data_IF_968009218101
#
_entry.id   IF_968009218101
#
_cell.length_a   1.000
_cell.length_b   1.000
_cell.length_c   1.000
_cell.angle_alpha   90.00
_cell.angle_beta   90.00
_cell.angle_gamma   90.00
#
_symmetry.space_group_name_H-M   'P 1'
#
loop_
_entity.id
_entity.type
_entity.pdbx_description
1 polymer ?
#
# COMPACT_ATOMS: atom_id res chain seq x y z
N UNK A 1 22.84 12.50 -9.57
CA UNK A 1 22.32 13.51 -9.88
C UNK A 1 20.96 12.88 -10.04
N UNK A 2 19.78 13.65 -8.47
CA UNK A 2 18.65 13.35 -8.80
C UNK A 2 18.15 14.50 -9.34
N UNK A 3 17.82 14.35 -10.61
CA UNK A 3 17.24 15.77 -11.47
C UNK A 3 15.33 16.13 -10.67
N UNK A 4 15.97 16.85 -9.17
CA UNK A 4 14.27 17.39 -8.78
C UNK A 4 13.37 18.35 -9.97
N UNK A 5 12.98 18.19 -9.95
CA UNK A 5 12.38 19.34 -10.90
C UNK A 5 11.72 20.25 -10.25
N UNK A 6 13.13 20.90 -9.63
CA UNK A 6 13.06 22.24 -8.86
C UNK A 6 12.21 23.91 -9.83
N UNK A 7 11.53 24.24 -9.86
CA UNK A 7 11.23 25.50 -10.86
C UNK A 7 12.64 26.42 -10.94
N UNK A 8 13.08 26.72 -11.84
CA UNK A 8 14.05 27.57 -12.26
C UNK A 8 13.37 29.09 -12.61
N UNK A 9 14.23 29.80 -12.95
CA UNK A 9 13.92 31.04 -13.23
C UNK A 9 13.09 31.74 -14.58
N UNK A 10 13.58 30.28 -15.46
CA UNK A 10 12.90 30.64 -16.46
C UNK A 10 11.90 29.65 -16.81
N UNK A 11 11.75 28.51 -15.96
CA UNK A 11 10.75 27.67 -15.44
C UNK A 11 10.27 27.36 -14.36
N UNK A 12 9.53 28.58 -13.63
CA UNK A 12 9.28 28.42 -12.23
C UNK A 12 7.66 27.72 -11.98
N UNK A 13 7.34 26.98 -12.85
CA UNK A 13 6.19 25.83 -12.52
C UNK A 13 6.05 24.77 -12.68
N UNK A 14 7.69 24.52 -13.18
CA UNK A 14 7.94 22.71 -13.57
C UNK A 14 7.79 21.87 -12.29
N UNK A 15 7.98 22.09 -11.11
CA UNK A 15 7.69 21.27 -9.50
C UNK A 15 6.06 21.22 -9.58
N UNK A 16 5.29 22.36 -10.25
CA UNK A 16 4.19 22.75 -9.58
C UNK A 16 3.76 21.48 -10.88
N UNK A 17 3.96 21.02 -12.24
CA UNK A 17 3.57 20.93 -13.17
C UNK A 17 3.65 18.84 -12.96
N UNK A 18 5.17 18.56 -12.44
CA UNK A 18 5.56 17.30 -12.14
C UNK A 18 4.80 16.80 -11.04
N UNK A 19 4.43 17.77 -9.59
CA UNK A 19 3.18 17.19 -8.56
C UNK A 19 2.07 16.91 -8.80
N UNK A 20 1.33 17.69 -10.56
CA UNK A 20 0.15 17.55 -10.72
C UNK A 20 -0.16 16.19 -11.70
N UNK A 21 0.73 15.96 -12.03
CA UNK A 21 0.91 14.17 -13.01
C UNK A 21 1.23 13.63 -12.17
N UNK A 22 1.82 13.78 -10.69
CA UNK A 22 2.27 12.39 -9.70
C UNK A 22 1.13 11.83 -9.27
N UNK A 23 0.61 10.00 -9.11
CA UNK A 23 -0.42 9.67 -8.36
C UNK A 23 -0.40 10.71 -6.64
N UNK A 24 -1.57 10.73 -6.14
CA UNK A 24 -1.67 11.45 -5.40
C UNK A 24 -1.64 9.98 -4.30
N UNK A 25 -2.02 9.15 -4.02
CA UNK A 25 -1.56 7.81 -3.40
C UNK A 25 0.02 6.88 -3.52
N UNK A 26 0.94 7.38 -3.05
CA UNK A 26 2.45 6.48 -2.95
C UNK A 26 1.91 5.49 -2.68
N UNK A 27 2.03 4.50 -2.90
CA UNK A 27 1.90 3.11 -1.90
C UNK A 27 3.15 2.21 -2.68
N UNK A 28 3.98 2.40 -3.59
CA UNK A 28 5.24 1.49 -4.40
C UNK A 28 6.46 1.41 -3.85
N UNK A 29 6.90 0.59 -3.12
CA UNK A 29 8.13 0.09 -3.22
C UNK A 29 9.43 0.81 -4.09
N UNK A 30 8.92 1.13 -5.13
CA UNK A 30 9.87 1.77 -6.10
C UNK A 30 10.55 3.34 -5.27
N UNK A 31 9.66 3.81 -4.77
CA UNK A 31 9.80 5.63 -4.19
C UNK A 31 11.06 5.32 -3.09
N UNK A 32 11.43 4.21 -2.50
CA UNK A 32 12.58 3.76 -2.27
C UNK A 32 13.85 3.72 -3.11
N UNK A 33 13.64 3.64 -3.70
CA UNK A 33 14.95 3.07 -4.62
C UNK A 33 16.64 4.17 -4.18
N UNK A 34 16.39 5.14 -3.73
CA UNK A 34 17.44 5.84 -3.12
C UNK A 34 17.85 4.95 -1.48
N UNK A 35 16.87 4.54 -1.25
CA UNK A 35 17.71 3.53 0.25
C UNK A 35 17.71 2.27 -0.73
N UNK A 36 17.53 1.37 -1.80
CA UNK A 36 18.08 0.71 -2.28
C UNK A 36 19.91 0.74 -2.97
N UNK A 37 19.84 1.64 -3.39
CA UNK A 37 21.01 2.27 -3.37
C UNK A 37 21.74 2.33 -2.56
N UNK A 38 21.94 2.88 -1.25
CA UNK A 38 22.17 2.75 -0.63
C UNK A 38 22.85 1.10 -0.05
N UNK A 39 21.69 0.47 0.36
CA UNK A 39 22.03 -1.20 0.31
C UNK A 39 23.00 -1.92 -0.79
N UNK A 40 22.74 -1.79 -1.99
CA UNK A 40 23.53 -2.38 -2.93
C UNK A 40 24.83 -1.75 -2.55
N UNK A 41 25.21 -0.19 -2.51
CA UNK A 41 26.47 0.06 -2.34
C UNK A 41 27.43 -0.02 -0.84
N UNK A 42 26.96 -0.83 -0.25
CA UNK A 42 27.14 -1.42 0.83
C UNK A 42 27.02 -3.18 1.34
N UNK A 43 26.22 -3.64 0.69
CA UNK A 43 26.06 -5.10 0.53
C UNK A 43 25.91 -5.69 -0.93
N UNK A 44 27.15 -6.95 -0.79
CA UNK A 44 26.88 -7.43 -2.21
C UNK A 44 25.55 -8.41 -2.56
N UNK A 45 25.01 -7.75 -3.61
CA UNK A 45 23.44 -8.21 -3.34
C UNK A 45 23.94 -8.40 -5.10
N UNK A 46 23.03 -10.01 -5.15
CA UNK A 46 23.32 -10.85 -6.40
C UNK A 46 21.72 -11.45 -6.51
N UNK A 47 21.61 -11.88 -5.49
CA UNK A 47 20.17 -12.74 -5.20
C UNK A 47 19.26 -11.91 -4.64
N UNK A 48 18.09 -11.52 -5.43
CA UNK A 48 16.97 -10.76 -4.80
C UNK A 48 15.55 -11.59 -4.83
N UNK A 49 14.93 -11.84 -3.53
CA UNK A 49 13.34 -12.34 -3.55
C UNK A 49 12.61 -11.31 -3.08
N UNK A 50 11.67 -10.72 -3.81
CA UNK A 50 10.48 -9.68 -4.15
C UNK A 50 9.67 -10.41 -3.93
N UNK A 51 8.75 -10.31 -2.64
CA UNK A 51 7.40 -11.26 -2.53
C UNK A 51 6.25 -9.72 -2.65
N UNK A 52 5.42 -9.81 -3.33
CA UNK A 52 4.32 -8.57 -3.98
C UNK A 52 4.88 -8.02 -5.16
N UNK A 53 4.76 -8.37 -6.51
CA UNK A 53 5.38 -8.05 -7.36
C UNK A 53 4.59 -6.35 -8.57
N UNK A 54 3.43 -6.67 -7.53
CA UNK A 54 2.16 -5.71 -8.19
C UNK A 54 2.44 -5.16 -9.73
N UNK A 55 3.10 -4.42 -10.47
CA UNK A 55 3.34 -3.94 -11.93
C UNK A 55 4.56 -4.71 -12.20
N UNK A 56 5.46 -5.32 -11.64
CA UNK A 56 6.54 -5.96 -12.26
C UNK A 56 7.78 -4.52 -12.52
N UNK A 57 7.40 -3.35 -12.51
CA UNK A 57 8.52 -2.37 -12.80
C UNK A 57 9.37 -2.08 -11.27
N UNK A 58 8.93 -3.13 -10.17
CA UNK A 58 10.20 -2.45 -8.77
C UNK A 58 11.01 -3.51 -9.23
N UNK A 59 10.81 -4.59 -9.24
CA UNK A 59 11.46 -5.93 -9.91
C UNK A 59 12.76 -5.27 -10.61
N UNK A 60 12.65 -4.56 -11.58
CA UNK A 60 13.65 -4.21 -12.96
C UNK A 60 14.67 -3.43 -12.16
N UNK A 61 14.60 -2.75 -10.76
CA UNK A 61 15.27 -1.80 -10.47
C UNK A 61 16.63 -2.61 -9.51
N UNK A 62 16.25 -3.80 -9.07
CA UNK A 62 16.93 -4.67 -8.34
C UNK A 62 18.26 -4.86 -9.58
N UNK A 63 18.08 -5.69 -10.70
CA UNK A 63 18.58 -5.83 -11.58
C UNK A 63 19.45 -4.69 -12.16
N UNK A 64 18.91 -3.36 -12.29
CA UNK A 64 19.47 -2.02 -12.69
C UNK A 64 20.64 -1.99 -11.73
N UNK A 65 20.74 -1.99 -10.28
CA UNK A 65 21.34 -2.05 -9.20
C UNK A 65 22.37 -3.13 -8.90
N UNK A 66 22.37 -4.15 -10.30
CA UNK A 66 23.76 -5.18 -9.77
C UNK A 66 23.09 -6.25 -9.80
N UNK A 67 22.19 -7.05 -9.14
CA UNK A 67 21.34 -7.88 -8.92
C UNK A 67 21.59 -8.75 -9.79
N UNK A 68 21.89 -10.36 -10.35
CA UNK A 68 21.93 -11.06 -11.51
C UNK A 68 20.94 -12.12 -11.25
N UNK A 69 19.99 -12.22 -10.33
CA UNK A 69 18.73 -13.27 -10.06
C UNK A 69 17.86 -12.50 -9.22
N UNK A 70 16.45 -12.08 -9.68
CA UNK A 70 15.38 -11.86 -8.65
C UNK A 70 13.98 -12.82 -8.83
N UNK A 71 13.93 -13.22 -8.25
CA UNK A 71 12.76 -14.05 -7.79
C UNK A 71 11.81 -13.48 -7.33
N UNK A 72 10.98 -12.99 -8.36
CA UNK A 72 9.60 -12.39 -7.94
C UNK A 72 8.15 -12.99 -7.64
N UNK A 73 7.91 -12.94 -6.43
CA UNK A 73 6.74 -14.04 -5.85
C UNK A 73 5.30 -13.22 -6.01
N UNK A 74 4.79 -13.63 -6.87
CA UNK A 74 2.94 -13.43 -7.02
C UNK A 74 2.29 -14.61 -7.07
N UNK A 75 1.41 -14.69 -5.79
CA UNK A 75 0.65 -16.15 -6.63
C UNK A 75 -0.48 -15.92 -7.54
N UNK A 76 -0.96 -14.72 -8.00
CA UNK A 76 -1.59 -14.21 -8.76
C UNK A 76 -1.62 -13.18 -9.41
N UNK A 77 -0.61 -13.32 -10.31
CA UNK A 77 -0.11 -12.19 -11.44
C UNK A 77 -0.65 -11.66 -12.33
N UNK A 78 -1.26 -10.38 -12.76
CA UNK A 78 -1.57 -10.09 -13.85
C UNK A 78 -0.76 -10.22 -15.26
N UNK A 79 -1.73 -10.62 -16.19
CA UNK A 79 -0.70 -10.88 -17.32
C UNK A 79 0.32 -9.54 -18.15
N UNK A 80 0.10 -8.72 -17.30
CA UNK A 80 0.97 -7.16 -17.58
C UNK A 80 2.20 -7.99 -16.32
N UNK A 81 2.41 -8.39 -15.44
CA UNK A 81 2.99 -8.89 -14.51
C UNK A 81 4.41 -9.44 -15.04
N UNK A 82 3.06 -10.45 -15.69
CA UNK A 82 3.91 -11.47 -16.69
C UNK A 82 4.52 -11.61 -17.78
N UNK A 83 4.38 -10.03 -18.84
CA UNK A 83 5.14 -9.84 -19.61
C UNK A 83 6.12 -8.98 -19.32
N UNK A 84 6.22 -8.25 -18.28
CA UNK A 84 7.07 -7.23 -17.69
C UNK A 84 8.42 -8.49 -17.24
N UNK A 85 8.19 -9.36 -16.19
CA UNK A 85 9.42 -10.58 -16.13
C UNK A 85 9.52 -10.90 -17.37
N UNK A 86 8.75 -11.73 -17.90
CA UNK A 86 9.54 -12.31 -19.38
C UNK A 86 10.63 -11.92 -20.30
N UNK A 87 10.26 -10.17 -20.31
CA UNK A 87 10.76 -9.34 -21.12
C UNK A 87 12.61 -8.85 -20.47
N UNK A 88 12.61 -9.49 -19.13
CA UNK A 88 13.97 -9.18 -18.16
C UNK A 88 14.73 -10.49 -17.96
N UNK A 89 15.88 -10.79 -18.70
CA UNK A 89 16.47 -11.70 -18.26
C UNK A 89 17.21 -11.99 -16.60
N UNK A 90 17.04 -11.75 -16.08
CA UNK A 90 17.47 -10.99 -14.40
C UNK A 90 16.01 -11.49 -13.88
N UNK A 91 14.81 -11.38 -14.37
CA UNK A 91 13.49 -11.08 -13.39
C UNK A 91 13.21 -13.07 -13.64
N UNK A 92 12.48 -13.83 -12.72
CA UNK A 92 11.70 -15.48 -12.41
C UNK A 92 10.79 -14.95 -11.64
N UNK A 93 9.75 -15.03 -12.32
CA UNK A 93 8.14 -15.65 -11.54
C UNK A 93 8.10 -16.68 -11.25
N UNK A 94 7.79 -16.06 -9.93
CA UNK A 94 7.19 -17.17 -9.00
C UNK A 94 6.02 -17.53 -8.48
N UNK A 95 5.20 -18.20 -8.47
CA UNK A 95 3.66 -17.86 -8.45
C UNK A 95 3.09 -19.15 -7.13
N UNK A 96 4.21 -19.48 -6.40
CA UNK A 96 3.44 -20.15 -5.37
C UNK A 96 3.86 -18.94 -4.19
N UNK A 97 2.52 -19.04 -3.07
CA UNK A 97 2.78 -18.10 -1.75
C UNK A 97 4.03 -18.09 -0.98
N UNK A 98 4.39 -17.15 -0.71
CA UNK A 98 5.49 -16.64 -0.33
C UNK A 98 6.02 -17.40 0.90
N UNK A 99 4.76 -17.98 2.20
CA UNK A 99 5.28 -19.02 3.61
C UNK A 99 5.62 -20.01 3.05
N UNK A 100 5.07 -20.88 1.33
CA UNK A 100 5.40 -22.45 0.78
C UNK A 100 6.50 -22.21 -0.12
N UNK A 101 6.87 -21.36 -0.73
CA UNK A 101 7.81 -21.13 -1.91
C UNK A 101 9.64 -20.61 -1.25
N UNK A 102 9.51 -19.66 0.02
CA UNK A 102 10.78 -19.53 0.61
C UNK A 102 11.96 -20.54 0.97
N UNK A 103 11.18 -21.92 1.05
CA UNK A 103 12.11 -23.12 1.86
C UNK A 103 12.58 -23.51 0.55
N UNK A 104 12.22 -22.88 -1.09
CA UNK A 104 12.59 -23.72 -2.03
C UNK A 104 13.79 -23.05 -2.58
N UNK A 105 13.15 -21.53 -2.84
CA UNK A 105 14.31 -20.89 -3.25
C UNK A 105 15.22 -20.79 -2.74
N UNK A 106 16.32 -19.93 -3.40
CA UNK A 106 17.84 -20.20 -2.90
C UNK A 106 17.81 -18.82 -1.93
N UNK A 107 18.71 -19.31 -0.76
CA UNK A 107 18.98 -18.23 0.08
C UNK A 107 19.36 -16.71 -0.80
N UNK A 108 18.51 -15.55 -0.20
CA UNK A 108 18.98 -14.29 -1.48
C UNK A 108 20.00 -13.37 -0.05
N UNK A 109 20.62 -12.74 -0.82
CA UNK A 109 21.22 -11.52 -0.46
C UNK A 109 20.67 -10.46 0.09
N UNK A 110 19.21 -10.15 -0.48
CA UNK A 110 17.72 -9.58 0.01
C UNK A 110 16.62 -9.59 -0.33
N UNK A 111 15.81 -9.72 0.91
CA UNK A 111 14.49 -9.96 0.56
C UNK A 111 13.66 -8.57 0.42
N UNK A 112 12.64 -8.35 0.00
CA UNK A 112 11.61 -7.55 -0.18
C UNK A 112 10.29 -8.01 -0.08
N UNK A 113 9.58 -7.45 1.10
CA UNK A 113 8.25 -7.94 1.66
C UNK A 113 7.16 -6.67 1.32
N UNK A 114 6.38 -6.94 0.54
CA UNK A 114 5.28 -5.92 -0.21
C UNK A 114 4.26 -6.64 -0.39
N UNK A 115 3.73 -7.69 0.20
CA UNK A 115 2.98 -8.73 -0.19
C UNK A 115 1.72 -8.81 0.34
N UNK A 116 1.31 -9.40 0.97
CA UNK A 116 0.04 -9.35 1.86
C UNK A 116 0.55 -7.87 3.41
N UNK A 117 -0.56 -7.55 3.65
CA UNK A 117 -0.37 -6.91 4.55
C UNK A 117 -1.06 -7.21 6.07
N UNK A 118 -0.93 -8.52 6.34
CA UNK A 118 -1.42 -9.04 7.73
C UNK A 118 -0.49 -9.52 8.25
N UNK A 119 -0.32 -9.89 9.29
CA UNK A 119 0.42 -10.14 10.52
C UNK A 119 0.65 -11.76 9.89
N UNK A 120 -0.46 -12.93 9.77
CA UNK A 120 -0.26 -13.93 9.73
C UNK A 120 0.56 -14.44 8.37
N UNK A 121 1.00 -13.64 7.32
CA UNK A 121 1.91 -13.89 6.64
C UNK A 121 3.54 -13.62 6.76
N UNK A 122 3.14 -12.29 7.16
CA UNK A 122 4.44 -11.16 7.32
C UNK A 122 5.39 -12.26 8.41
N UNK A 123 4.39 -12.67 9.74
CA UNK A 123 5.07 -13.34 10.68
C UNK A 123 5.98 -14.43 9.97
N UNK A 124 5.27 -15.91 9.54
CA UNK A 124 5.68 -16.83 8.55
C UNK A 124 7.04 -16.81 7.51
N UNK A 125 7.09 -15.18 7.43
CA UNK A 125 8.17 -15.22 6.21
C UNK A 125 9.49 -14.69 6.70
N UNK A 126 8.97 -13.69 8.26
CA UNK A 126 10.13 -13.32 8.93
C UNK A 126 10.93 -14.10 9.60
N UNK A 127 9.97 -15.18 10.19
CA UNK A 127 10.38 -15.94 10.76
C UNK A 127 11.12 -17.30 10.27
N UNK A 128 10.88 -17.32 8.84
CA UNK A 128 11.96 -18.23 7.88
C UNK A 128 13.31 -17.33 7.88
N UNK A 129 13.29 -16.68 7.21
CA UNK A 129 14.46 -15.59 6.62
C UNK A 129 15.35 -15.68 7.79
N UNK A 130 14.91 -15.05 9.05
CA UNK A 130 15.78 -14.78 10.21
C UNK A 130 16.21 -15.78 10.78
N UNK A 131 16.19 -16.94 10.24
CA UNK A 131 16.13 -17.89 10.87
C UNK A 131 17.67 -18.54 10.08
N UNK A 132 17.02 -18.81 8.32
CA UNK A 132 18.08 -19.16 7.29
C UNK A 132 18.45 -18.37 6.63
N UNK A 133 18.81 -16.85 6.39
CA UNK A 133 19.44 -16.27 5.71
C UNK A 133 20.35 -15.41 6.38
N UNK A 134 20.93 -15.51 7.59
CA UNK A 134 21.43 -14.99 8.35
C UNK A 134 22.39 -13.10 7.83
N UNK A 135 22.50 -13.75 6.50
CA UNK A 135 23.66 -12.92 5.45
C UNK A 135 22.64 -11.74 4.98
N UNK A 136 21.37 -12.32 4.91
CA UNK A 136 20.52 -10.87 4.21
C UNK A 136 20.36 -9.64 5.02
N UNK A 137 20.11 -9.20 4.08
CA UNK A 137 19.20 -7.84 4.38
C UNK A 137 17.55 -8.00 3.92
N UNK A 138 16.42 -7.48 4.89
CA UNK A 138 15.23 -7.62 4.31
C UNK A 138 14.45 -6.09 4.18
N UNK A 139 14.18 -5.52 3.19
CA UNK A 139 13.05 -4.62 3.26
C UNK A 139 11.73 -4.88 3.46
N UNK A 140 11.12 -4.00 3.67
CA UNK A 140 9.46 -4.05 4.18
C UNK A 140 8.81 -2.86 3.79
N UNK A 141 7.43 -2.91 3.51
CA UNK A 141 6.57 -2.00 3.41
C UNK A 141 5.76 -1.63 4.47
N UNK A 142 4.50 -1.05 4.15
CA UNK A 142 3.71 -0.80 4.79
C UNK A 142 3.76 -1.34 7.21
N UNK A 143 4.91 -0.59 7.21
CA UNK A 143 4.88 -0.99 8.82
C UNK A 143 4.44 0.21 9.75
N UNK A 144 4.16 1.55 9.00
CA UNK A 144 3.35 2.43 9.56
C UNK A 144 1.68 2.24 9.46
N UNK A 145 1.05 3.49 9.60
CA UNK A 145 -0.68 3.88 9.68
C UNK A 145 -0.85 3.27 7.75
N UNK A 146 -1.95 2.41 7.28
CA UNK A 146 -2.70 2.13 8.65
C UNK A 146 -2.28 0.32 8.74
N UNK A 147 -1.43 0.24 8.24
CA UNK A 147 -1.35 -1.66 8.31
C UNK A 147 -0.03 -2.18 9.21
N UNK A 148 0.59 -1.19 9.48
CA UNK A 148 1.64 -1.56 10.67
C UNK A 148 0.99 -2.12 12.35
N UNK A 149 -0.29 -1.54 11.99
CA UNK A 149 -0.94 -2.25 13.38
C UNK A 149 -2.03 -2.17 13.18
N UNK A 150 -3.13 -2.74 12.16
CA UNK A 150 -4.02 -3.45 11.61
C UNK A 150 -4.09 -4.37 9.99
N UNK A 151 -4.09 -5.19 10.41
CA UNK A 151 -4.57 -6.54 9.09
C UNK A 151 -5.40 -6.28 8.01
N UNK A 152 -4.63 -6.01 7.01
CA UNK A 152 -5.92 -6.45 5.34
C UNK A 152 -5.68 -6.99 4.70
N UNK A 153 -6.89 -7.62 4.57
CA UNK A 153 -7.02 -9.14 3.73
C UNK A 153 -7.59 -8.97 2.47
N UNK A 154 -7.00 -9.42 1.69
CA UNK A 154 -6.97 -9.24 -0.02
C UNK A 154 -8.54 -9.99 -0.29
N UNK A 155 -9.64 -9.88 -0.97
CA UNK A 155 -10.37 -10.14 -1.12
C UNK A 155 -10.45 -11.15 -2.92
N UNK A 156 -10.34 -12.60 -2.63
CA UNK A 156 -10.99 -13.71 -1.65
C UNK A 156 -9.62 -13.69 -0.83
N UNK A 157 -9.72 -13.94 0.20
CA UNK A 157 -8.75 -14.00 1.07
C UNK A 157 -8.52 -15.40 1.14
N UNK A 158 -6.95 -16.01 0.79
CA UNK A 158 -6.39 -17.21 1.04
C UNK A 158 -6.30 -17.42 2.25
N UNK A 159 -6.44 -16.28 3.30
CA UNK A 159 -6.32 -17.13 4.92
C UNK A 159 -7.20 -18.09 4.95
N UNK A 160 -7.19 -18.99 5.93
CA UNK A 160 -7.60 -19.81 6.93
C UNK A 160 -8.73 -18.54 7.73
N UNK A 161 -9.83 -18.95 7.96
CA UNK A 161 -10.56 -18.13 9.37
C UNK A 161 -10.17 -17.87 10.62
N UNK A 162 -9.17 -18.84 10.65
CA UNK A 162 -7.96 -18.90 12.22
C UNK A 162 -7.08 -18.14 12.05
N UNK A 163 -6.41 -17.24 10.94
CA UNK A 163 -5.61 -16.87 10.65
C UNK A 163 -5.77 -15.68 10.57
N UNK A 164 -7.48 -15.00 10.45
CA UNK A 164 -7.68 -13.97 10.28
C UNK A 164 -8.81 -13.43 11.45
N UNK A 165 -8.66 -11.34 11.73
CA UNK A 165 -9.28 -11.43 12.44
C UNK A 165 -11.00 -11.10 12.18
N UNK A 166 -11.96 -10.29 13.00
CA UNK A 166 -13.51 -9.87 12.40
C UNK A 166 -12.47 -9.07 11.72
N UNK A 167 -13.55 -8.53 10.18
CA UNK A 167 -13.44 -7.93 9.16
C UNK A 167 -14.21 -6.96 9.14
N UNK A 168 -13.94 -5.67 8.41
CA UNK A 168 -14.71 -4.52 7.72
C UNK A 168 -14.58 -4.46 6.14
N UNK A 169 -15.48 -3.86 5.58
CA UNK A 169 -15.30 -3.22 4.77
C UNK A 169 -14.99 -1.52 4.19
N UNK A 170 -15.68 -0.77 5.37
CA UNK A 170 -15.21 0.20 5.96
C UNK A 170 -13.56 0.42 6.40
N UNK A 171 -13.15 1.52 5.79
CA UNK A 171 -11.44 1.78 5.89
C UNK A 171 -11.02 2.80 7.52
N UNK A 172 -10.01 2.51 7.47
CA UNK A 172 -9.15 3.32 8.73
C UNK A 172 -9.36 4.82 8.16
N UNK A 173 -9.00 5.67 9.12
CA UNK A 173 -8.51 7.62 8.95
C UNK A 173 -7.91 7.85 9.56
N UNK A 174 -7.26 8.98 9.92
CA UNK A 174 -6.07 9.46 10.94
C UNK A 174 -7.06 10.37 11.61
N UNK A 175 -8.16 11.13 11.05
CA UNK A 175 -8.61 12.02 12.06
C UNK A 175 -9.69 11.56 13.40
N UNK A 176 -9.96 10.06 13.62
CA UNK A 176 -10.71 8.83 14.37
C UNK A 176 -10.28 7.79 14.17
N UNK A 177 -10.39 6.78 15.52
CA UNK A 177 -9.92 6.20 15.63
C UNK A 177 -10.73 4.82 15.16
N UNK A 178 -12.00 5.13 14.72
CA UNK A 178 -13.40 4.06 14.12
C UNK A 178 -13.19 3.88 12.73
N UNK A 179 -13.63 2.39 12.15
CA UNK A 179 -13.73 2.43 10.87
C UNK A 179 -14.75 3.45 10.20
N UNK A 180 -14.82 3.60 8.56
CA UNK A 180 -15.76 4.81 8.28
C UNK A 180 -15.60 4.38 6.94
N UNK A 181 -16.95 4.46 6.20
CA UNK A 181 -17.14 4.27 4.57
C UNK A 181 -16.31 5.57 3.74
N UNK A 182 -16.20 6.91 4.33
CA UNK A 182 -15.25 7.42 4.33
C UNK A 182 -13.74 7.74 4.09
N UNK A 183 -13.21 6.23 4.94
CA UNK A 183 -11.89 6.05 4.92
C UNK A 183 -10.79 5.21 3.82
N UNK A 184 -9.47 4.92 4.09
CA UNK A 184 -9.22 3.87 3.24
C UNK A 184 -9.70 2.79 2.83
N UNK A 185 -10.62 2.54 2.21
CA UNK A 185 -11.55 1.61 2.15
C UNK A 185 -11.36 0.95 0.72
N UNK A 186 -10.77 -0.57 0.73
CA UNK A 186 -10.53 -1.53 -0.45
C UNK A 186 -11.42 -1.80 -1.39
N UNK A 187 -12.70 -0.95 -1.46
CA UNK A 187 -14.46 -0.99 -2.67
C UNK A 187 -14.29 -2.30 -2.96
N UNK A 188 -14.06 -3.88 -1.89
CA UNK A 188 -13.91 -4.71 -2.82
C UNK A 188 -12.98 -5.47 -3.23
N UNK A 189 -11.85 -5.00 -3.65
CA UNK A 189 -10.12 -5.19 -3.53
C UNK A 189 -9.87 -6.10 -1.91
N UNK A 190 -10.05 -5.21 -0.86
CA UNK A 190 -9.81 -5.73 0.32
C UNK A 190 -10.21 -5.93 1.37
N UNK A 191 -10.53 -6.08 2.14
CA UNK A 191 -11.11 -5.93 3.64
C UNK A 191 -10.29 -5.59 5.16
N UNK A 192 -10.24 -5.04 5.89
CA UNK A 192 -9.56 -4.64 7.21
C UNK A 192 -9.84 -5.47 8.37
N UNK A 193 -9.10 -5.57 9.31
CA UNK A 193 -9.64 -5.81 10.81
C UNK A 193 -10.18 -5.00 11.41
N UNK A 194 -11.48 -5.28 12.12
CA UNK A 194 -12.35 -4.31 12.57
C UNK A 194 -11.66 -3.08 13.92
N UNK A 195 -10.59 -3.80 14.22
CA UNK A 195 -9.61 -3.32 15.45
C UNK A 195 -8.26 -3.10 14.92
N UNK A 196 -7.58 -1.54 15.43
CA UNK A 196 -6.15 -1.43 15.58
C UNK A 196 -5.52 -2.38 16.45
N UNK A 197 -4.64 -2.61 16.34
CA UNK A 197 -3.53 -2.93 17.88
C UNK A 197 -3.81 -4.66 18.08
N UNK A 198 -3.65 -4.78 19.35
CA UNK A 198 -3.48 -5.77 19.67
C UNK A 198 -2.35 -7.09 19.35
N UNK A 199 -2.89 -8.65 19.79
CA UNK A 199 -1.70 -9.48 19.57
C UNK A 199 -2.19 -9.87 17.94
N UNK A 200 -1.43 -10.26 17.17
CA UNK A 200 -0.74 -10.60 16.30
C UNK A 200 -1.97 -10.24 14.96
N UNK A 201 -1.77 -8.34 15.42
CA UNK A 201 -2.39 -7.69 14.20
C UNK A 201 -1.48 -6.32 13.21
N UNK A 202 -1.10 -6.39 12.42
CA UNK A 202 -0.16 -5.55 11.67
C UNK A 202 1.07 -6.04 11.32
N UNK A 203 1.50 -5.50 10.21
CA UNK A 203 2.68 -5.72 10.30
C UNK A 203 3.55 -5.36 11.05
N UNK A 204 3.71 -4.08 11.69
CA UNK A 204 4.90 -4.17 12.29
C UNK A 204 4.70 -4.75 13.68
N UNK A 205 3.79 -4.83 14.13
CA UNK A 205 3.81 -6.21 15.15
C UNK A 205 3.87 -7.59 14.79
N UNK A 206 4.03 -8.06 13.51
CA UNK A 206 4.66 -9.22 13.33
C UNK A 206 6.03 -8.84 13.25
N UNK A 207 6.69 -7.57 12.76
CA UNK A 207 8.05 -7.16 13.04
C UNK A 207 8.84 -7.87 14.32
N UNK A 208 7.77 -6.78 15.34
CA UNK A 208 8.07 -7.00 16.59
C UNK A 208 8.48 -8.31 17.44
N UNK A 209 7.71 -9.28 17.34
CA UNK A 209 7.35 -10.65 17.48
C UNK A 209 7.92 -11.28 17.19
N UNK A 210 8.86 -11.52 15.61
CA UNK A 210 9.74 -12.13 14.89
C UNK A 210 11.22 -11.68 15.19
N UNK A 211 11.59 -10.41 15.73
CA UNK A 211 12.29 -9.88 16.29
C UNK A 211 12.95 -10.15 17.55
N UNK A 212 11.67 -10.57 18.69
CA UNK A 212 11.40 -11.10 20.03
C UNK A 212 12.66 -12.61 19.83
N UNK A 213 12.59 -13.34 19.06
CA UNK A 213 13.17 -14.61 18.94
C UNK A 213 14.47 -14.34 18.38
N UNK A 214 15.38 -13.17 18.16
CA UNK A 214 16.22 -12.54 16.96
C UNK A 214 16.82 -11.23 17.23
N UNK A 215 17.84 -11.24 19.00
CA UNK A 215 18.30 -10.42 19.41
C UNK A 215 19.64 -10.09 18.65
N UNK A 216 19.99 -10.63 17.79
CA UNK A 216 21.08 -10.54 16.94
C UNK A 216 20.53 -10.00 15.21
N UNK A 217 19.20 -9.44 15.29
CA UNK A 217 18.57 -8.45 14.14
C UNK A 217 18.48 -7.07 14.65
N UNK A 218 18.95 -6.56 13.73
CA UNK A 218 17.95 -4.58 14.22
C UNK A 218 17.31 -4.36 12.91
N UNK A 219 16.11 -3.67 13.30
CA UNK A 219 15.37 -3.01 12.55
C UNK A 219 15.60 -1.30 12.98
N UNK A 220 15.62 -1.02 11.41
CA UNK A 220 15.58 0.22 11.33
C UNK A 220 13.93 1.12 10.01
N UNK A 221 13.52 2.28 10.98
CA UNK A 221 12.25 2.31 9.70
C UNK A 221 12.44 3.52 9.25
N UNK A 222 12.15 3.93 8.01
CA UNK A 222 12.08 4.96 7.49
C UNK A 222 10.61 5.64 7.47
N UNK A 223 10.26 6.55 8.01
CA UNK A 223 9.12 6.98 8.28
C UNK A 223 8.49 7.97 7.27
N UNK A 224 8.32 7.59 6.13
CA UNK A 224 7.60 7.58 4.79
C UNK A 224 6.98 6.80 4.25
N UNK A 225 5.99 7.51 3.39
CA UNK A 225 5.08 6.81 2.60
C UNK A 225 4.67 5.35 2.72
N UNK A 226 3.45 5.16 3.91
CA UNK A 226 3.15 4.17 5.01
C UNK A 226 4.30 3.61 5.68
N UNK A 227 5.58 3.68 5.68
CA UNK A 227 6.89 3.35 6.35
C UNK A 227 7.44 1.94 5.78
N UNK A 228 8.78 2.24 5.36
CA UNK A 228 9.95 1.02 4.82
C UNK A 228 10.18 0.13 6.11
N UNK A 229 10.37 -0.96 6.54
CA UNK A 229 11.21 -1.25 7.16
C UNK A 229 12.38 -1.72 6.83
N UNK A 230 13.56 -1.99 7.35
CA UNK A 230 14.71 -2.34 7.14
C UNK A 230 15.09 -3.22 8.30
N UNK A 231 15.32 -4.68 7.99
CA UNK A 231 15.63 -5.53 8.97
C UNK A 231 17.79 -6.07 8.56
N UNK A 232 18.71 -6.16 9.21
CA UNK A 232 19.65 -6.68 9.02
C UNK A 232 20.58 -7.01 10.52
N UNK A 233 21.66 -8.13 10.55
CA UNK A 233 22.27 -8.20 11.91
C UNK A 233 23.80 -7.13 11.93
N UNK A 234 23.39 -7.10 13.52
CA UNK A 234 24.46 -6.25 14.19
C UNK A 234 25.94 -6.95 14.59
N UNK A 235 26.41 -7.85 14.20
CA UNK A 235 27.07 -8.82 14.54
C UNK A 235 28.43 -9.04 13.65
N UNK A 236 28.45 -7.66 12.67
CA UNK A 236 29.62 -7.55 11.54
C UNK A 236 29.53 -5.52 11.43
N UNK A 237 30.89 -5.91 11.10
CA UNK A 237 31.62 -4.49 11.29
C UNK A 237 31.30 -3.74 9.46
N UNK A 238 30.71 -4.53 8.83
CA UNK A 238 30.19 -4.11 7.44
C UNK A 238 29.08 -3.21 7.96
N UNK A 239 27.75 -3.78 9.02
CA UNK A 239 26.65 -3.05 9.25
C UNK A 239 26.71 -1.51 9.73
N UNK A 240 27.75 -1.16 10.04
CA UNK A 240 27.74 0.04 10.38
C UNK A 240 27.53 1.06 9.91
N UNK A 241 28.50 0.65 8.63
CA UNK A 241 28.69 1.27 7.11
C UNK A 241 27.37 1.63 6.94
N UNK A 242 26.28 0.64 6.70
CA UNK A 242 24.84 0.82 6.56
C UNK A 242 24.11 1.42 7.20
N UNK A 243 24.13 1.15 8.51
CA UNK A 243 23.41 2.04 9.70
C UNK A 243 23.44 3.60 9.39
N UNK A 244 25.12 4.24 9.40
CA UNK A 244 25.50 5.45 9.21
C UNK A 244 24.71 5.94 7.96
N UNK A 245 24.91 5.20 6.83
CA UNK A 245 23.61 5.30 5.73
C UNK A 245 22.38 5.34 5.70
N UNK A 246 21.89 4.52 6.79
CA UNK A 246 20.58 5.00 6.73
C UNK A 246 20.00 6.03 7.24
N UNK A 247 20.87 6.36 8.67
CA UNK A 247 20.43 7.41 9.82
C UNK A 247 19.92 8.79 9.43
N UNK A 248 20.01 9.18 8.27
CA UNK A 248 19.88 10.48 7.61
C UNK A 248 18.43 10.41 7.30
N UNK A 249 17.96 8.67 6.94
CA UNK A 249 16.41 8.43 6.64
C UNK A 249 15.64 8.06 7.96
N UNK A 250 16.37 7.13 8.64
CA UNK A 250 15.26 6.62 9.44
C UNK A 250 15.07 7.21 10.89
N UNK A 251 16.11 8.57 11.17
CA UNK A 251 16.02 9.32 12.06
C UNK A 251 15.65 10.79 11.93
N UNK A 252 14.63 11.04 10.84
CA UNK A 252 14.23 11.81 10.00
C UNK A 252 12.93 12.61 10.71
N UNK A 253 12.72 13.96 11.83
CA UNK A 253 12.13 13.91 11.84
C UNK A 253 11.15 15.05 11.00
N UNK A 254 11.79 15.13 9.57
CA UNK A 254 11.01 16.01 8.60
C UNK A 254 10.42 14.85 7.72
N UNK A 255 10.96 13.66 7.42
CA UNK A 255 10.31 12.60 6.93
C UNK A 255 8.84 12.45 7.40
N UNK A 256 8.83 12.36 8.91
CA UNK A 256 7.82 11.77 10.08
C UNK A 256 6.64 12.78 9.88
N UNK A 257 7.36 13.65 10.01
CA UNK A 257 6.31 15.28 9.61
C UNK A 257 5.32 15.21 8.13
N UNK A 258 5.97 15.18 7.12
CA UNK A 258 6.02 15.08 5.41
C UNK A 258 4.68 13.62 5.49
N UNK A 259 5.06 12.62 5.96
CA UNK A 259 4.53 11.90 6.47
C UNK A 259 3.09 11.49 6.93
N UNK A 260 3.23 11.97 8.15
CA UNK A 260 1.75 12.50 8.88
C UNK A 260 1.13 13.25 8.20
N UNK A 261 1.55 14.71 7.90
CA UNK A 261 1.23 15.67 6.90
C UNK A 261 0.28 14.97 5.70
N UNK A 262 0.97 14.08 4.72
CA UNK A 262 0.41 13.27 3.33
C UNK A 262 -0.70 12.18 3.96
N UNK A 263 -0.67 11.42 5.17
CA UNK A 263 -1.36 10.36 5.20
C UNK A 263 -3.50 11.22 5.80
N UNK A 264 -2.86 12.57 6.52
CA UNK A 264 -4.05 13.44 6.78
C UNK A 264 -4.63 14.36 5.89
N UNK A 265 -3.83 14.38 4.87
CA UNK A 265 -4.23 15.41 3.81
C UNK A 265 -4.79 14.30 2.61
N UNK A 266 -4.33 12.61 2.39
CA UNK A 266 -4.81 11.85 1.81
C UNK A 266 -6.48 11.19 1.91
N UNK A 267 -6.30 10.96 3.35
CA UNK A 267 -7.88 10.59 3.88
C UNK A 267 -8.98 12.17 4.25
N UNK A 268 -8.40 13.06 4.22
CA UNK A 268 -9.04 14.39 3.98
C UNK A 268 -9.98 14.31 2.31
N UNK A 269 -8.95 13.81 1.18
CA UNK A 269 -9.25 14.05 0.30
C UNK A 269 -10.36 12.63 0.25
N UNK A 270 -10.28 11.25 0.69
CA UNK A 270 -11.39 10.46 0.69
C UNK A 270 -12.56 11.06 0.72
N UNK A 271 -12.44 11.36 2.25
CA UNK A 271 -13.77 11.61 2.71
C UNK A 271 -14.37 13.29 1.66
N UNK A 272 -13.48 13.61 1.23
CA UNK A 272 -14.24 14.90 0.56
C UNK A 272 -14.61 13.93 -0.84
N UNK A 273 -14.34 13.10 -1.09
CA UNK A 273 -14.81 12.29 -2.45
C UNK A 273 -15.54 11.24 -2.18
N UNK A 274 -15.86 10.78 -0.91
CA UNK A 274 -17.09 10.46 -0.29
C UNK A 274 -18.47 10.76 -0.36
N UNK A 275 -17.97 11.76 0.76
CA UNK A 275 -19.20 13.31 0.27
C UNK A 275 -19.94 14.11 -0.75
N UNK A 276 -18.97 14.15 -1.45
CA UNK A 276 -19.71 14.95 -3.38
C UNK A 276 -20.34 13.29 -3.43
N UNK A 277 -19.82 12.42 -3.67
CA UNK A 277 -20.32 11.08 -4.30
C UNK A 277 -21.75 10.74 -3.69
N UNK A 278 -21.82 10.93 -2.45
CA UNK A 278 -23.21 11.40 -1.51
C UNK A 278 -24.21 12.33 -1.98
N UNK A 279 -23.47 13.49 -2.21
CA UNK A 279 -24.10 14.94 -2.69
C UNK A 279 -24.95 14.42 -3.78
N UNK A 280 -23.88 14.04 -4.65
CA UNK A 280 -24.41 13.80 -6.25
C UNK A 280 -25.39 12.62 -6.33
N UNK A 281 -25.70 11.51 -5.65
CA UNK A 281 -26.80 10.83 -5.53
C UNK A 281 -27.88 11.02 -4.39
N UNK A 282 -27.76 12.10 -3.59
CA UNK A 282 -28.63 13.26 -2.93
C UNK A 282 -29.23 13.78 -4.63
N UNK A 283 -28.81 14.76 -5.33
CA UNK A 283 -29.25 15.76 -6.37
C UNK A 283 -30.23 14.79 -7.32
N UNK A 284 -29.63 13.63 -7.76
CA UNK A 284 -29.97 12.84 -8.42
C UNK A 284 -31.36 12.58 -8.30
N UNK A 285 -31.44 11.90 -6.61
CA UNK A 285 -32.69 11.60 -6.09
C UNK A 285 -33.66 12.61 -5.58
N UNK A 286 -33.32 13.57 -5.89
CA UNK A 286 -33.97 15.11 -5.76
C UNK A 286 -34.87 15.47 -7.13
N UNK A 287 -33.77 15.56 -8.36
CA UNK A 287 -34.48 15.69 -9.67
C UNK A 287 -35.41 14.36 -9.77
N UNK A 288 -35.32 13.07 -9.51
CA UNK A 288 -36.49 11.95 -10.03
C UNK A 288 -37.37 12.57 -9.19
N UNK A 289 -37.62 12.25 -7.85
CA UNK A 289 -38.64 13.17 -7.39
C UNK A 289 -39.26 14.47 -7.54
N UNK A 290 -38.54 15.31 -7.98
CA UNK A 290 -39.63 16.45 -8.73
C UNK A 290 -39.73 15.99 -9.64
N UNK A 291 -39.27 15.45 -10.92
CA UNK A 291 -39.35 14.98 -11.77
C UNK A 291 -41.05 13.92 -11.89
N UNK A 292 -40.80 13.10 -10.66
CA UNK A 292 -42.36 12.35 -10.43
C UNK A 292 -43.43 13.46 -9.82
N UNK A 293 -43.35 14.50 -9.06
CA UNK A 293 -44.07 15.37 -8.65
C UNK A 293 -44.76 16.34 -10.04
N UNK A 294 -43.77 16.60 -10.53
CA UNK A 294 -44.22 17.35 -11.63
C UNK A 294 -45.03 16.63 -12.81
N UNK A 295 -45.07 15.11 -12.98
CA UNK A 295 -45.75 14.30 -13.55
C UNK A 295 -47.16 14.61 -13.04
N UNK A 296 -47.27 14.30 -11.64
CA UNK A 296 -48.37 14.36 -10.84
C UNK A 296 -48.92 15.34 -11.20
N UNK A 297 -49.04 16.68 -10.81
CA UNK A 297 -49.14 17.78 -11.16
C UNK A 297 -49.67 17.48 -12.42
N UNK A 298 -48.81 17.46 -13.75
CA UNK A 298 -49.84 17.35 -14.93
C UNK A 298 -50.83 16.79 -15.35
N UNK A 299 -51.00 15.52 -14.27
CA UNK A 299 -51.97 14.88 -14.66
C UNK A 299 -53.05 15.42 -13.74
N UNK A 300 -53.02 15.44 -12.89
CA UNK A 300 -54.26 16.31 -11.80
C UNK A 300 -54.99 17.11 -12.13
N UNK A 301 -53.85 18.89 -13.14
CA UNK A 301 -54.29 19.75 -13.79
C UNK A 301 -54.86 18.91 -15.14
N UNK A 302 -54.56 17.86 -15.68
CA UNK A 302 -55.28 17.73 -17.10
C UNK A 302 -56.73 16.88 -16.40
N UNK A 303 -56.89 16.30 -15.45
CA UNK A 303 -58.28 15.64 -14.59
C UNK A 303 -58.96 16.33 -14.52
N UNK A 304 -58.60 17.58 -13.82
CA UNK A 304 -59.59 19.45 -13.62
C UNK A 304 -59.69 19.37 -14.44
N UNK A 305 -58.87 20.53 -15.75
CA UNK A 305 -59.82 20.53 -17.04
C UNK A 305 -60.41 19.93 -17.54
N UNK A 306 -60.54 18.22 -17.45
CA UNK A 306 -61.60 17.83 -18.12
C UNK A 306 -62.68 17.95 -17.15
N UNK A 307 -62.83 17.50 -16.08
CA UNK A 307 -63.71 17.85 -15.07
C UNK A 307 -64.90 19.19 -15.46
N UNK A 308 -63.79 20.12 -15.24
CA UNK A 308 -64.22 21.90 -16.03
C UNK A 308 -64.81 21.76 -16.93
N UNK A 309 -64.43 20.63 -17.98
CA UNK A 309 -65.27 21.10 -19.15
C UNK A 309 -66.60 20.24 -19.58
N UNK A 310 -66.29 19.30 -18.86
CA UNK A 310 -68.14 18.33 -18.72
C UNK A 310 -68.77 19.54 -17.63
N UNK A 311 -68.31 20.06 -16.41
CA UNK A 311 -69.06 20.82 -16.00
C UNK A 311 -69.85 22.15 -16.91
N UNK A 312 -68.89 22.58 -18.03
CA UNK A 312 -69.40 23.63 -18.60
C UNK A 312 -70.28 23.28 -19.94
N UNK A 313 -70.47 21.96 -20.36
CA UNK A 313 -71.25 21.73 -21.11
C UNK A 313 -72.90 20.69 -20.80
N UNK A 314 -72.59 21.16 -19.14
CA UNK A 314 -74.06 20.65 -18.84
C UNK A 314 -74.89 22.06 -18.21
#
# INVERSE_FOLDING_TARGET
MTDFDFGTREDPHAQTRAARNAPVLLHSMSVFREIFELIFARRKIRTVVEIGVESGQVSGIYAELGASEVYCVDPAPTERVRKTVEAHDALRLVTVPSPEVLPQLPVADLYVLDGDHNYAVVEKELAWILEHAPDAVVAMHDVLWPWGRRDLYYEPSALAESDRHPVSEDGPTVWHDDLTPAGFVGLGAFTVAEHAGGERNGVLTAVEDALAAHPEWRFELVPAVFGMGILYRTDRDTDEGLQRALRPFTSSNLLAALENNRIALYTRVLQMQFEAAGQAGHLDHLAETVAAQKREIDRLTAELHRAWAVLRSS
#
